data_IF_432178487288
#
_entry.id   IF_432178487288
#
_cell.length_a   1.000
_cell.length_b   1.000
_cell.length_c   1.000
_cell.angle_alpha   90.00
_cell.angle_beta   90.00
_cell.angle_gamma   90.00
#
_symmetry.space_group_name_H-M   'P 1'
#
loop_
_entity.id
_entity.type
_entity.pdbx_description
1 polymer ?
#
# COMPACT_ATOMS: atom_id res chain seq x y z
N UNK A 1 -43.47 59.08 -51.18
CA UNK A 1 -44.97 59.18 -50.42
C UNK A 1 -44.70 57.85 -50.64
N UNK A 2 -45.56 57.54 -49.22
CA UNK A 2 -46.07 56.31 -48.79
C UNK A 2 -44.87 55.09 -48.51
N UNK A 3 -45.08 54.22 -47.37
CA UNK A 3 -45.30 54.27 -46.04
C UNK A 3 -45.57 52.36 -45.88
N UNK A 4 -45.55 51.96 -44.43
CA UNK A 4 -45.06 51.05 -43.60
C UNK A 4 -44.64 49.85 -44.29
N UNK A 5 -43.52 49.11 -43.68
CA UNK A 5 -43.76 48.26 -42.48
C UNK A 5 -44.57 47.10 -42.28
N UNK A 6 -43.98 45.63 -42.58
CA UNK A 6 -44.53 44.13 -41.85
C UNK A 6 -44.03 43.92 -41.25
N UNK A 7 -44.21 44.19 -40.02
CA UNK A 7 -43.08 43.14 -38.60
C UNK A 7 -43.23 41.73 -38.38
N UNK A 8 -41.98 40.95 -38.66
CA UNK A 8 -42.07 39.74 -38.73
C UNK A 8 -40.75 39.64 -37.63
N UNK A 9 -41.25 40.14 -36.03
CA UNK A 9 -39.81 39.27 -35.59
C UNK A 9 -39.50 37.77 -35.98
N UNK A 10 -38.25 37.04 -35.49
CA UNK A 10 -37.83 35.82 -35.82
C UNK A 10 -37.77 34.95 -34.34
N UNK A 11 -39.06 34.40 -33.52
CA UNK A 11 -38.96 33.71 -32.89
C UNK A 11 -37.54 32.79 -32.67
N UNK A 12 -36.71 32.89 -31.33
CA UNK A 12 -35.77 32.34 -31.26
C UNK A 12 -35.96 30.24 -31.53
N UNK A 13 -35.58 29.54 -32.10
CA UNK A 13 -35.76 28.07 -31.69
C UNK A 13 -34.67 27.83 -30.68
N UNK A 14 -35.14 26.99 -29.78
CA UNK A 14 -34.43 26.37 -29.02
C UNK A 14 -33.50 24.99 -29.39
N UNK A 15 -32.47 25.18 -29.87
CA UNK A 15 -31.88 23.91 -30.41
C UNK A 15 -30.52 23.61 -29.76
N UNK A 16 -30.12 24.44 -28.81
CA UNK A 16 -28.33 24.20 -28.43
C UNK A 16 -27.99 23.45 -27.20
N UNK A 17 -29.31 22.81 -26.31
CA UNK A 17 -29.19 22.42 -25.18
C UNK A 17 -28.33 20.70 -25.71
N UNK A 18 -28.81 20.05 -26.32
CA UNK A 18 -28.51 18.46 -26.44
C UNK A 18 -27.11 17.90 -26.98
N UNK A 19 -26.81 18.75 -27.79
CA UNK A 19 -25.76 18.38 -28.23
C UNK A 19 -24.52 18.50 -27.39
N UNK A 20 -24.39 19.50 -26.19
CA UNK A 20 -23.40 20.07 -25.10
C UNK A 20 -22.88 19.05 -24.18
N UNK A 21 -24.52 18.23 -24.31
CA UNK A 21 -24.58 16.87 -23.15
C UNK A 21 -23.77 15.59 -23.59
N UNK A 22 -24.36 15.74 -24.77
CA UNK A 22 -23.66 14.50 -25.15
C UNK A 22 -21.70 14.13 -25.59
N UNK A 23 -21.76 15.72 -25.81
CA UNK A 23 -19.71 15.82 -26.14
C UNK A 23 -19.55 15.60 -24.74
N UNK A 24 -19.70 16.40 -23.76
CA UNK A 24 -19.56 16.20 -22.18
C UNK A 24 -19.74 15.23 -21.48
N UNK A 25 -20.68 14.13 -21.90
CA UNK A 25 -20.55 12.33 -21.79
C UNK A 25 -19.65 11.65 -22.02
N UNK A 26 -19.18 11.99 -23.36
CA UNK A 26 -18.23 11.47 -24.38
C UNK A 26 -16.85 11.55 -23.77
N UNK A 27 -16.49 12.83 -22.89
CA UNK A 27 -15.17 13.49 -22.62
C UNK A 27 -15.03 12.55 -20.97
N UNK A 28 -16.69 12.29 -20.45
CA UNK A 28 -16.46 11.85 -18.69
C UNK A 28 -15.93 10.29 -19.54
N UNK A 29 -16.33 9.66 -20.09
CA UNK A 29 -16.17 8.36 -20.69
C UNK A 29 -14.71 8.19 -20.83
N UNK A 30 -14.31 8.85 -21.82
CA UNK A 30 -12.70 9.11 -22.34
C UNK A 30 -11.74 9.47 -21.11
N UNK A 31 -12.65 10.52 -19.99
CA UNK A 31 -11.27 10.55 -18.64
C UNK A 31 -11.51 9.17 -17.62
N UNK A 32 -12.48 8.18 -17.91
CA UNK A 32 -12.69 7.27 -16.89
C UNK A 32 -11.87 6.20 -17.46
N UNK A 33 -11.90 6.04 -18.74
CA UNK A 33 -11.10 4.98 -19.42
C UNK A 33 -9.73 5.14 -19.29
N UNK A 34 -8.96 6.47 -19.44
CA UNK A 34 -8.04 6.72 -19.27
C UNK A 34 -7.97 6.28 -17.92
N UNK A 35 -8.28 6.75 -16.99
CA UNK A 35 -7.91 7.03 -15.26
C UNK A 35 -7.95 5.40 -15.01
N UNK A 36 -8.65 4.37 -15.58
CA UNK A 36 -8.86 2.98 -15.58
C UNK A 36 -7.20 2.60 -16.09
N UNK A 37 -7.03 3.00 -17.15
CA UNK A 37 -5.77 2.19 -17.79
C UNK A 37 -4.54 2.77 -17.16
N UNK A 38 -4.25 4.03 -16.63
CA UNK A 38 -3.64 4.68 -15.91
C UNK A 38 -3.39 3.74 -13.85
N UNK A 39 -4.23 3.54 -13.78
CA UNK A 39 -4.76 2.73 -12.44
C UNK A 39 -3.76 1.17 -12.74
N UNK A 40 -4.39 0.32 -13.82
CA UNK A 40 -3.77 -0.65 -14.34
C UNK A 40 -2.66 -0.82 -14.64
N UNK A 41 -1.89 0.64 -15.45
CA UNK A 41 -0.48 0.35 -15.32
C UNK A 41 0.42 0.37 -13.90
N UNK A 42 -0.31 1.37 -13.07
CA UNK A 42 0.84 1.25 -11.39
C UNK A 42 -0.03 0.46 -10.82
N UNK A 43 -0.66 -0.64 -10.91
CA UNK A 43 -0.83 -1.79 -10.47
C UNK A 43 -0.34 -3.04 -10.92
N UNK A 44 0.58 -2.97 -12.21
CA UNK A 44 1.55 -3.79 -13.10
C UNK A 44 2.76 -3.41 -12.64
N UNK A 45 2.85 -2.39 -11.48
CA UNK A 45 4.17 -2.64 -11.03
C UNK A 45 3.92 -3.68 -9.64
N UNK A 46 3.65 -5.03 -10.49
CA UNK A 46 2.92 -5.95 -9.21
C UNK A 46 4.10 -6.10 -8.20
N UNK A 47 3.36 -5.51 -6.84
CA UNK A 47 3.66 -5.61 -5.32
C UNK A 47 4.33 -6.90 -4.83
N UNK A 48 3.65 -8.05 -5.19
CA UNK A 48 4.04 -8.94 -4.95
C UNK A 48 5.41 -9.74 -5.58
N UNK A 49 5.89 -9.20 -6.79
CA UNK A 49 6.94 -9.58 -7.64
C UNK A 49 7.81 -9.00 -7.12
N UNK A 50 7.59 -7.48 -6.73
CA UNK A 50 8.82 -6.41 -6.30
C UNK A 50 9.00 -7.02 -4.75
N UNK A 51 8.21 -6.96 -3.82
CA UNK A 51 8.71 -7.43 -2.83
C UNK A 51 9.83 -8.70 -2.64
N UNK A 52 9.15 -9.69 -3.54
CA UNK A 52 9.38 -10.85 -3.43
C UNK A 52 10.91 -10.61 -4.40
N UNK A 53 11.36 -10.26 -5.31
CA UNK A 53 12.69 -9.53 -5.54
C UNK A 53 13.55 -9.11 -4.77
N UNK A 54 13.30 -8.20 -3.73
CA UNK A 54 13.76 -7.24 -2.94
C UNK A 54 14.32 -8.12 -1.76
N UNK A 55 13.26 -8.66 -1.31
CA UNK A 55 13.47 -10.40 -0.38
C UNK A 55 14.76 -10.78 -0.73
N UNK A 56 14.65 -11.49 -1.92
CA UNK A 56 16.05 -12.12 -2.44
C UNK A 56 17.15 -11.18 -2.19
N UNK A 57 17.07 -10.22 -3.02
CA UNK A 57 18.34 -9.47 -3.13
C UNK A 57 18.72 -8.38 -1.64
N UNK A 58 18.07 -8.61 -0.76
CA UNK A 58 18.06 -8.22 0.87
C UNK A 58 19.10 -9.23 1.55
N UNK A 59 18.57 -10.37 1.35
CA UNK A 59 19.03 -11.77 1.95
C UNK A 59 20.31 -11.94 1.31
N UNK A 60 20.93 -11.63 -0.19
CA UNK A 60 21.74 -12.13 -0.52
C UNK A 60 23.07 -11.28 0.10
N UNK A 61 22.38 -9.95 0.20
CA UNK A 61 23.57 -8.65 0.22
C UNK A 61 23.70 -8.96 1.89
N UNK A 62 22.97 -8.91 2.53
CA UNK A 62 22.83 -8.95 4.06
C UNK A 62 23.62 -10.15 4.80
N UNK A 63 23.41 -11.27 3.86
CA UNK A 63 23.81 -12.74 4.52
C UNK A 63 23.26 -13.25 5.53
N UNK A 64 21.81 -12.98 5.50
CA UNK A 64 21.21 -13.34 6.46
C UNK A 64 20.29 -14.63 6.19
N UNK A 65 20.06 -15.49 7.56
CA UNK A 65 18.92 -16.37 7.17
C UNK A 65 17.54 -16.23 6.40
N UNK A 66 17.20 -15.14 6.52
CA UNK A 66 15.84 -14.75 6.54
C UNK A 66 15.12 -13.45 5.96
N UNK A 67 14.61 -12.84 4.88
CA UNK A 67 13.84 -11.56 4.69
C UNK A 67 12.83 -11.96 4.39
N UNK A 68 11.92 -11.14 5.19
CA UNK A 68 10.18 -11.14 5.22
C UNK A 68 9.70 -9.91 4.82
N UNK A 69 8.61 -9.48 4.21
CA UNK A 69 7.84 -8.39 4.59
C UNK A 69 6.62 -8.61 5.58
N UNK A 70 6.51 -7.68 6.48
CA UNK A 70 5.38 -8.13 7.55
C UNK A 70 4.36 -6.63 6.58
N UNK A 71 2.91 -6.80 6.72
CA UNK A 71 1.72 -6.20 6.78
C UNK A 71 1.01 -6.28 7.46
N UNK A 72 0.91 -4.43 8.59
CA UNK A 72 -0.10 -4.86 9.61
C UNK A 72 -1.56 -5.21 8.68
N UNK A 73 -2.18 -5.27 9.61
CA UNK A 73 -4.08 -5.86 8.98
C UNK A 73 -4.49 -4.18 9.58
N UNK A 74 -5.04 -3.49 8.38
CA UNK A 74 -6.06 -2.06 8.85
C UNK A 74 -6.91 -1.85 10.57
N UNK A 75 -6.95 -0.97 11.18
CA UNK A 75 -7.26 -0.88 12.12
C UNK A 75 -7.35 -1.77 13.93
N UNK A 76 -6.27 -2.97 13.06
CA UNK A 76 -5.83 -3.60 14.35
C UNK A 76 -5.01 -2.85 15.64
N UNK A 77 -4.71 -1.40 15.25
CA UNK A 77 -4.03 -1.13 16.04
C UNK A 77 -2.68 -1.38 16.37
N UNK A 78 -2.36 -1.77 15.03
CA UNK A 78 -0.85 -2.46 14.88
C UNK A 78 -0.75 -3.72 15.95
N UNK A 79 -1.57 -4.75 16.74
CA UNK A 79 -1.56 -5.79 17.36
C UNK A 79 -1.68 -7.01 16.22
N UNK A 80 -2.16 -7.45 14.93
CA UNK A 80 -2.62 -8.00 13.61
C UNK A 80 -1.52 -7.55 12.45
N UNK A 81 -1.18 -8.71 11.71
CA UNK A 81 -0.73 -8.74 10.78
C UNK A 81 -0.37 -10.08 10.07
N UNK A 82 0.19 -9.82 8.92
CA UNK A 82 1.00 -11.14 7.85
C UNK A 82 1.81 -10.97 7.25
N UNK A 83 2.71 -12.05 7.41
CA UNK A 83 4.22 -12.08 6.20
C UNK A 83 3.46 -11.59 4.58
N UNK A 84 3.56 -11.34 4.07
CA UNK A 84 2.97 -11.26 2.04
C UNK A 84 4.11 -11.57 1.14
N UNK A 85 5.62 -11.55 2.10
CA UNK A 85 6.82 -12.04 0.98
C UNK A 85 7.62 -12.75 1.81
N UNK A 86 8.69 -13.28 1.42
CA UNK A 86 9.60 -14.40 2.31
C UNK A 86 10.45 -14.93 1.41
N UNK A 87 11.97 -14.10 1.80
CA UNK A 87 13.00 -15.40 0.92
C UNK A 87 13.80 -15.51 2.62
N UNK A 88 13.67 -17.03 2.38
CA UNK A 88 14.80 -17.74 3.84
C UNK A 88 15.40 -19.09 3.19
N UNK A 89 16.30 -18.77 3.80
CA UNK A 89 17.71 -20.43 4.12
C UNK A 89 16.20 -22.13 3.89
N UNK A 90 16.72 -22.74 3.22
CA UNK A 90 15.71 -24.54 3.44
C UNK A 90 16.24 -25.05 4.71
N UNK A 91 17.13 -24.44 5.68
CA UNK A 91 17.01 -24.71 7.01
C UNK A 91 16.12 -24.35 8.16
N UNK A 92 15.22 -23.17 7.38
CA UNK A 92 13.69 -22.47 8.51
C UNK A 92 12.69 -22.23 7.84
N UNK A 93 11.86 -22.82 8.73
CA UNK A 93 9.95 -22.74 8.41
C UNK A 93 9.53 -21.41 7.78
N UNK A 94 8.75 -21.61 6.62
CA UNK A 94 8.87 -20.46 6.28
C UNK A 94 7.41 -19.75 7.35
N UNK A 95 7.50 -18.67 6.95
CA UNK A 95 6.36 -18.15 7.88
C UNK A 95 5.10 -17.27 7.14
N UNK A 96 5.48 -17.40 6.30
CA UNK A 96 3.74 -16.99 5.23
C UNK A 96 2.93 -17.56 5.25
N UNK A 97 2.71 -18.87 5.91
CA UNK A 97 1.62 -19.21 6.26
C UNK A 97 1.38 -19.19 7.67
N UNK A 98 1.74 -18.67 8.73
CA UNK A 98 1.60 -18.02 9.75
C UNK A 98 1.14 -16.96 10.18
N UNK A 99 -0.11 -16.51 10.65
CA UNK A 99 -0.77 -15.50 11.53
C UNK A 99 0.05 -14.68 12.31
N UNK A 100 0.34 -13.42 12.17
CA UNK A 100 1.05 -13.12 13.80
C UNK A 100 -0.16 -12.56 14.43
N UNK A 101 0.01 -12.78 15.54
CA UNK A 101 -1.09 -11.89 16.93
C UNK A 101 0.05 -11.31 17.74
N UNK A 102 0.70 -10.11 17.44
CA UNK A 102 1.89 -9.54 18.55
C UNK A 102 0.83 -8.44 19.72
N UNK A 103 -0.05 -9.08 20.30
CA UNK A 103 -0.50 -7.84 21.50
C UNK A 103 0.67 -7.02 21.41
N UNK A 104 1.83 -7.02 22.06
CA UNK A 104 2.97 -6.09 22.92
C UNK A 104 3.45 -5.42 21.83
N UNK A 105 3.41 -5.54 20.49
CA UNK A 105 3.76 -4.74 19.35
C UNK A 105 3.37 -3.44 19.47
N UNK A 106 1.74 -3.59 19.70
CA UNK A 106 1.33 -1.94 19.28
C UNK A 106 1.25 -1.00 20.25
N UNK A 107 1.81 -1.60 21.48
CA UNK A 107 1.16 -0.53 22.33
C UNK A 107 2.67 0.02 22.54
N UNK A 108 3.54 0.59 22.08
CA UNK A 108 4.87 0.49 22.55
C UNK A 108 5.74 0.60 21.35
N UNK A 109 5.63 0.03 20.35
CA UNK A 109 6.74 0.22 19.13
C UNK A 109 6.27 0.96 18.22
N UNK A 110 4.78 0.50 17.71
CA UNK A 110 4.00 1.03 16.60
C UNK A 110 4.27 2.92 16.20
N UNK A 111 4.42 3.21 18.04
CA UNK A 111 4.98 4.80 17.31
C UNK A 111 6.17 4.59 16.78
N UNK A 112 7.03 4.55 17.35
CA UNK A 112 8.71 4.52 16.97
C UNK A 112 8.94 4.44 15.55
N UNK A 113 7.92 3.53 15.38
CA UNK A 113 8.23 2.83 13.69
C UNK A 113 7.50 3.54 12.67
N UNK A 114 6.11 4.19 12.62
CA UNK A 114 5.42 5.17 12.23
C UNK A 114 6.39 6.65 12.28
N UNK A 115 7.25 6.97 12.89
CA UNK A 115 8.25 7.41 13.11
C UNK A 115 9.78 7.35 12.29
N UNK A 116 9.69 6.18 11.83
CA UNK A 116 10.88 5.99 10.56
C UNK A 116 11.59 5.02 11.35
N UNK A 117 11.61 4.83 13.08
CA UNK A 117 12.98 4.37 13.83
C UNK A 117 13.22 2.75 13.27
N UNK A 118 14.46 2.54 12.75
CA UNK A 118 14.98 1.40 12.49
C UNK A 118 15.42 0.64 13.61
N UNK A 119 14.96 -0.46 13.85
CA UNK A 119 15.56 -1.48 15.17
C UNK A 119 16.72 -2.49 14.38
N UNK A 120 17.75 -2.58 15.32
CA UNK A 120 18.52 -3.76 15.11
C UNK A 120 18.68 -4.77 16.20
N UNK A 121 18.73 -6.09 16.56
CA UNK A 121 18.68 -6.67 17.57
C UNK A 121 19.52 -7.84 17.35
N UNK A 122 20.95 -7.79 18.11
CA UNK A 122 21.32 -9.00 17.39
C UNK A 122 21.39 -10.07 18.40
N UNK A 123 21.09 -10.01 19.97
CA UNK A 123 20.26 -11.12 20.28
C UNK A 123 18.94 -10.64 20.98
N UNK A 124 17.97 -11.67 20.95
CA UNK A 124 16.47 -11.14 21.69
C UNK A 124 16.61 -10.79 22.76
N UNK A 125 17.42 -12.24 23.43
CA UNK A 125 17.43 -12.58 24.99
C UNK A 125 18.51 -11.49 25.41
N UNK A 126 19.10 -11.15 24.57
CA UNK A 126 20.14 -9.79 25.28
C UNK A 126 19.57 -8.33 25.27
N UNK A 127 18.51 -8.09 24.48
CA UNK A 127 18.21 -6.63 23.98
C UNK A 127 16.99 -5.92 24.94
N UNK A 128 16.88 -6.80 26.31
CA UNK A 128 15.84 -6.07 27.57
C UNK A 128 14.42 -6.12 26.25
N UNK A 129 13.96 -6.80 25.34
CA UNK A 129 13.06 -6.74 24.92
C UNK A 129 11.68 -7.13 26.10
N UNK A 130 10.39 -7.22 25.74
CA UNK A 130 9.36 -7.42 26.74
C UNK A 130 8.98 -9.46 26.16
N UNK A 131 9.11 -10.28 27.57
CA UNK A 131 8.65 -11.63 27.52
C UNK A 131 7.89 -12.08 26.07
N UNK A 132 6.98 -11.16 26.18
CA UNK A 132 5.69 -11.39 25.04
C UNK A 132 6.61 -11.48 23.47
N UNK A 133 7.09 -10.34 23.69
CA UNK A 133 7.47 -9.82 22.22
C UNK A 133 9.33 -11.07 21.68
N UNK A 134 9.66 -11.50 22.71
CA UNK A 134 10.86 -12.82 22.69
C UNK A 134 10.03 -14.05 22.30
N UNK A 135 9.21 -13.88 22.84
CA UNK A 135 7.69 -15.35 22.89
C UNK A 135 7.68 -15.43 20.83
N UNK A 136 7.06 -14.03 20.77
CA UNK A 136 6.66 -13.71 19.48
C UNK A 136 8.07 -14.26 18.37
N UNK A 137 8.71 -13.83 18.76
CA UNK A 137 10.12 -13.76 18.10
C UNK A 137 10.57 -15.24 17.66
N UNK A 138 10.80 -15.80 18.75
CA UNK A 138 11.10 -17.21 19.42
C UNK A 138 9.81 -18.37 18.22
N UNK A 139 8.64 -17.90 18.01
CA UNK A 139 7.98 -19.10 17.39
C UNK A 139 8.35 -18.89 16.00
N UNK A 140 9.17 -17.30 15.73
CA UNK A 140 9.74 -17.59 13.78
C UNK A 140 11.24 -17.61 13.93
N UNK A 141 11.51 -18.84 14.70
CA UNK A 141 13.16 -18.90 14.95
C UNK A 141 13.66 -17.67 14.80
N UNK A 142 13.86 -16.81 15.17
CA UNK A 142 14.81 -15.35 15.07
C UNK A 142 14.89 -15.22 16.25
N UNK A 143 16.82 -15.14 16.38
CA UNK A 143 17.50 -15.02 17.55
C UNK A 143 17.88 -13.38 17.23
N UNK A 144 18.37 -12.80 15.90
CA UNK A 144 18.24 -11.81 15.72
C UNK A 144 17.82 -11.42 14.75
N UNK A 145 17.94 -10.12 14.55
CA UNK A 145 16.77 -9.50 13.75
C UNK A 145 17.18 -8.15 13.70
N UNK A 146 16.90 -7.01 12.31
CA UNK A 146 16.94 -5.52 11.65
C UNK A 146 15.46 -5.74 10.83
N UNK A 147 14.62 -5.07 11.95
CA UNK A 147 13.42 -4.05 11.51
C UNK A 147 13.19 -2.72 10.56
N UNK A 148 12.97 -2.78 9.28
CA UNK A 148 12.95 -1.43 9.07
C UNK A 148 11.35 -1.08 8.40
N UNK A 149 11.01 0.01 8.42
CA UNK A 149 9.33 0.46 8.33
C UNK A 149 9.29 0.66 6.85
N UNK A 150 8.53 0.36 6.42
CA UNK A 150 7.59 0.77 4.77
C UNK A 150 6.76 1.70 4.67
N UNK A 151 6.84 3.28 5.47
CA UNK A 151 6.04 4.38 5.63
C UNK A 151 5.50 4.36 4.12
N UNK A 152 3.80 4.61 4.10
CA UNK A 152 3.57 5.24 3.02
C UNK A 152 3.13 6.66 3.08
N UNK A 153 3.98 7.39 2.52
CA UNK A 153 4.33 9.02 2.56
C UNK A 153 3.55 9.92 1.82
N UNK A 154 1.76 9.03 2.21
CA UNK A 154 0.75 10.68 1.46
C UNK A 154 0.88 11.64 1.93
N UNK A 155 1.11 12.77 1.40
CA UNK A 155 1.23 13.96 2.00
C UNK A 155 -0.31 14.62 1.56
N UNK A 156 -1.06 14.81 2.70
CA UNK A 156 -2.34 15.76 2.68
C UNK A 156 -2.42 16.48 2.11
#
# INVERSE_FOLDING_TARGET
MQQIIDSHEPTPKPETTNSISSECLHQLEQQKALTGVIARIRESLDLDNIFQATAIEVRELLKCDRVAVFRFQPDSGWDDGEFISEDVDELWDSVLAKRVQDHCFGEQYAVEYENGKVQAVADIHDAQLKDCHISVLSQFQIRANLVVPLLNLHYS
#
